data_IF_885185556314
#
_entry.id   IF_885185556314
#
_cell.length_a   1.000
_cell.length_b   1.000
_cell.length_c   1.000
_cell.angle_alpha   90.00
_cell.angle_beta   90.00
_cell.angle_gamma   90.00
#
_symmetry.space_group_name_H-M   'P 1'
#
loop_
_entity.id
_entity.type
_entity.pdbx_description
1 polymer ?
#
# COMPACT_ATOMS: atom_id res chain seq x y z
N UNK A 1 15.28 13.84 -14.96
CA UNK A 1 15.97 12.64 -14.28
C UNK A 1 14.45 11.99 -12.82
N UNK A 2 14.46 10.85 -12.52
CA UNK A 2 13.39 10.81 -11.82
C UNK A 2 13.49 11.33 -10.66
N UNK A 3 14.82 10.62 -9.70
CA UNK A 3 15.13 11.28 -8.17
C UNK A 3 14.71 12.44 -8.21
N UNK A 4 15.42 13.32 -9.18
CA UNK A 4 15.17 15.09 -8.58
C UNK A 4 13.37 15.53 -8.69
N UNK A 5 12.77 14.91 -9.72
CA UNK A 5 11.44 14.88 -10.32
C UNK A 5 10.74 14.54 -8.88
N UNK A 6 10.88 13.43 -8.37
CA UNK A 6 10.25 12.98 -6.92
C UNK A 6 10.47 14.35 -5.90
N UNK A 7 11.76 14.49 -5.82
CA UNK A 7 12.24 15.15 -4.56
C UNK A 7 11.72 16.55 -4.95
N UNK A 8 11.03 17.36 -5.97
CA UNK A 8 11.21 18.84 -6.31
C UNK A 8 9.36 18.77 -5.90
N UNK A 9 8.70 17.16 -6.26
CA UNK A 9 7.50 17.48 -6.40
C UNK A 9 6.54 17.49 -5.16
N UNK A 10 5.83 18.23 -5.41
CA UNK A 10 4.34 18.55 -4.04
C UNK A 10 3.14 18.20 -4.29
N UNK A 11 3.30 17.04 -5.55
CA UNK A 11 1.86 16.70 -6.07
C UNK A 11 1.18 15.85 -4.96
N UNK A 12 -0.01 15.84 -4.46
CA UNK A 12 -0.48 14.98 -3.14
C UNK A 12 0.03 13.25 -3.76
N UNK A 13 0.04 12.72 -4.66
CA UNK A 13 0.53 11.33 -5.10
C UNK A 13 1.46 11.08 -4.46
N UNK A 14 2.50 11.74 -3.69
CA UNK A 14 3.11 11.38 -2.70
C UNK A 14 3.01 10.29 -1.69
N UNK A 15 1.51 11.01 -1.28
CA UNK A 15 0.67 9.77 -0.22
C UNK A 15 0.09 9.11 -0.78
N UNK A 16 0.07 8.14 -1.84
CA UNK A 16 -0.70 7.42 -2.51
C UNK A 16 0.51 5.77 -2.44
N UNK A 17 -0.25 4.72 -1.65
CA UNK A 17 0.17 3.36 -1.59
C UNK A 17 -0.45 2.45 -1.85
N UNK A 18 0.40 1.74 -2.62
CA UNK A 18 -0.48 0.06 -3.47
C UNK A 18 0.19 -0.91 -2.67
N UNK A 19 -0.40 -2.07 -2.13
CA UNK A 19 -0.28 -2.92 -1.49
C UNK A 19 -0.74 -4.09 -3.03
N UNK A 20 0.53 -4.70 -3.41
CA UNK A 20 0.08 -5.78 -4.40
C UNK A 20 0.42 -7.25 -3.80
N UNK A 21 -0.58 -8.46 -4.02
CA UNK A 21 -0.07 -9.50 -3.73
C UNK A 21 -1.02 -10.59 -4.75
N UNK A 22 -0.09 -11.64 -5.60
CA UNK A 22 -0.43 -12.30 -5.89
C UNK A 22 -0.70 -13.50 -5.33
N UNK A 23 -1.22 -14.49 -5.80
CA UNK A 23 -1.44 -16.01 -5.95
C UNK A 23 -0.14 -16.84 -5.73
N UNK A 24 0.49 -16.95 -4.83
CA UNK A 24 1.93 -17.57 -4.73
C UNK A 24 1.90 -19.14 -4.81
N UNK A 25 1.12 -20.01 -4.52
CA UNK A 25 0.69 -21.23 -4.54
C UNK A 25 1.65 -22.59 -3.41
N UNK A 26 1.75 -21.27 -2.14
CA UNK A 26 1.84 -22.27 -1.13
C UNK A 26 0.75 -22.35 -0.74
N UNK A 27 0.23 -23.78 0.30
CA UNK A 27 -0.70 -24.23 1.17
C UNK A 27 -1.54 -23.14 2.26
N UNK A 28 -2.56 -23.23 2.41
CA UNK A 28 -2.90 -22.37 3.59
C UNK A 28 -2.78 -20.85 3.55
N UNK A 29 -2.71 -19.92 4.71
CA UNK A 29 -2.45 -18.46 5.08
C UNK A 29 -1.15 -18.24 4.29
N UNK A 30 -0.21 -18.77 3.59
CA UNK A 30 0.94 -18.69 2.98
C UNK A 30 0.30 -18.70 1.24
N UNK A 31 -0.68 -18.86 0.96
CA UNK A 31 -1.06 -19.03 -0.42
C UNK A 31 -1.26 -17.47 -1.11
N UNK A 32 -1.25 -16.77 -0.68
CA UNK A 32 -1.70 -15.41 -0.87
C UNK A 32 -0.53 -13.97 -0.47
N UNK A 33 0.06 -13.27 -1.64
CA UNK A 33 1.08 -12.53 -0.83
C UNK A 33 0.31 -11.27 -0.16
N UNK A 34 -1.06 -11.30 -0.64
CA UNK A 34 -2.18 -10.38 -0.03
C UNK A 34 -1.50 -10.46 1.60
N UNK A 35 -2.05 -12.20 1.98
CA UNK A 35 -1.35 -11.96 3.51
C UNK A 35 -0.44 -11.55 3.72
N UNK A 36 0.23 -11.34 3.24
CA UNK A 36 1.41 -11.18 3.98
C UNK A 36 1.32 -9.31 3.89
N UNK A 37 1.19 -8.61 2.75
CA UNK A 37 1.00 -7.57 2.86
C UNK A 37 -0.46 -6.57 3.89
N UNK A 38 -1.32 -7.87 4.29
CA UNK A 38 -1.65 -7.45 5.54
C UNK A 38 -1.22 -7.30 7.03
N UNK A 39 -0.18 -7.99 7.38
CA UNK A 39 1.08 -7.99 8.28
C UNK A 39 1.09 -6.28 8.11
N UNK A 40 1.76 -5.74 6.78
CA UNK A 40 2.32 -4.30 7.05
C UNK A 40 1.39 -3.23 7.32
N UNK A 41 0.21 -3.66 6.72
CA UNK A 41 -0.73 -2.87 6.97
C UNK A 41 -1.18 -1.83 8.04
N UNK A 42 -0.86 -2.88 9.07
CA UNK A 42 -0.85 -1.86 10.32
C UNK A 42 0.08 -0.66 10.72
N UNK A 43 1.26 -0.61 9.97
CA UNK A 43 2.13 0.56 10.26
C UNK A 43 1.95 1.78 8.86
N UNK A 44 0.90 1.41 7.91
CA UNK A 44 0.34 2.60 7.06
C UNK A 44 -0.17 3.54 8.02
N UNK A 45 0.58 5.25 8.43
CA UNK A 45 -0.16 6.10 8.69
C UNK A 45 -1.76 6.42 8.06
N UNK A 46 -2.21 6.92 8.77
CA UNK A 46 -3.51 7.53 8.47
C UNK A 46 -3.59 8.37 6.82
N UNK A 47 -2.17 9.10 6.85
CA UNK A 47 -2.13 10.30 6.65
C UNK A 47 -1.47 9.79 4.99
N UNK A 48 -1.38 8.26 4.56
CA UNK A 48 -1.29 7.83 3.10
C UNK A 48 -2.41 7.14 2.95
N UNK A 49 -3.04 7.58 1.85
CA UNK A 49 -4.12 6.67 1.00
C UNK A 49 -3.42 5.47 0.20
N UNK A 50 -3.68 4.31 1.30
CA UNK A 50 -3.26 3.30 1.52
C UNK A 50 -4.47 2.66 0.15
N UNK A 51 -4.02 1.56 -0.87
CA UNK A 51 -4.90 0.84 -1.81
C UNK A 51 -4.19 -0.53 -1.65
N UNK A 52 -5.12 -1.68 -2.08
CA UNK A 52 -4.83 -2.87 -2.00
C UNK A 52 -5.35 -3.33 -3.50
N UNK A 53 -4.59 -4.43 -4.07
CA UNK A 53 -5.18 -5.41 -5.09
C UNK A 53 -4.47 -6.23 -4.74
N UNK A 54 -5.05 -7.48 -4.61
CA UNK A 54 -4.49 -8.81 -4.17
C UNK A 54 -5.54 -9.60 -4.94
N UNK A 55 -4.62 -10.89 -5.51
CA UNK A 55 -5.77 -11.34 -6.60
C UNK A 55 -7.04 -12.29 -5.67
N UNK A 56 -6.58 -12.70 -4.23
CA UNK A 56 -7.75 -13.59 -3.52
C UNK A 56 -8.85 -12.23 -3.45
N UNK A 57 -8.61 -10.94 -3.38
CA UNK A 57 -10.12 -9.91 -3.15
C UNK A 57 -10.12 -9.51 -4.96
N UNK A 58 -9.79 -10.14 -5.92
CA UNK A 58 -10.01 -9.52 -7.15
C UNK A 58 -11.29 -9.94 -7.60
N UNK A 59 -12.20 -9.23 -8.17
CA UNK A 59 -13.67 -9.43 -8.82
C UNK A 59 -13.34 -10.69 -9.76
N UNK A 60 -14.34 -12.04 -9.71
CA UNK A 60 -14.23 -13.20 -10.47
C UNK A 60 -12.90 -13.54 -10.56
N UNK A 61 -12.01 -13.91 -9.30
CA UNK A 61 -11.07 -14.59 -8.07
C UNK A 61 -11.87 -16.01 -8.50
N UNK A 62 -11.40 -17.14 -8.59
CA UNK A 62 -11.54 -18.65 -8.52
C UNK A 62 -10.41 -19.04 -7.60
N UNK A 63 -10.70 -19.88 -6.77
CA UNK A 63 -9.62 -20.12 -5.39
C UNK A 63 -8.97 -21.78 -6.00
N UNK A 64 -10.40 -22.74 -7.31
CA UNK A 64 -10.09 -23.32 -7.79
C UNK A 64 -9.20 -23.50 -9.30
N UNK A 65 -9.27 -22.40 -9.57
CA UNK A 65 -8.31 -21.73 -10.65
C UNK A 65 -7.46 -20.59 -10.00
N UNK A 66 -6.51 -20.59 -9.29
CA UNK A 66 -6.52 -19.15 -8.74
C UNK A 66 -5.27 -18.62 -9.82
N UNK A 67 -4.43 -19.80 -10.60
CA UNK A 67 -3.62 -19.20 -12.10
C UNK A 67 -3.74 -18.43 -12.66
N UNK A 68 -4.74 -18.78 -13.29
CA UNK A 68 -5.57 -17.68 -14.82
C UNK A 68 -6.55 -16.89 -14.20
N UNK A 69 -6.83 -16.45 -12.83
CA UNK A 69 -8.01 -15.83 -12.32
C UNK A 69 -7.39 -14.75 -10.97
N UNK A 70 -7.54 -13.62 -11.06
CA UNK A 70 -7.30 -12.33 -10.53
C UNK A 70 -6.96 -11.65 -11.24
N UNK A 71 -6.04 -10.54 -10.79
CA UNK A 71 -5.73 -8.90 -11.39
C UNK A 71 -4.94 -9.65 -12.47
N UNK A 72 -4.48 -8.38 -13.56
CA UNK A 72 -3.56 -9.03 -14.77
C UNK A 72 -2.48 -7.73 -14.70
N UNK A 73 -1.34 -8.69 -15.99
CA UNK A 73 -0.64 -6.76 -15.97
C UNK A 73 -0.61 -5.62 -16.29
N UNK A 74 -2.17 -5.83 -17.20
CA UNK A 74 -2.98 -4.73 -18.07
C UNK A 74 -3.94 -3.49 -16.68
N UNK A 75 -3.75 -4.76 -15.64
CA UNK A 75 -4.78 -3.47 -14.69
C UNK A 75 -3.75 -2.72 -13.71
N UNK A 76 -2.50 -3.70 -13.38
CA UNK A 76 -1.47 -2.87 -13.18
C UNK A 76 -0.77 -1.82 -14.08
N UNK A 77 -0.60 -1.73 -14.77
CA UNK A 77 0.07 -1.15 -15.83
C UNK A 77 -0.90 0.18 -16.24
N UNK A 78 -2.17 -0.42 -16.27
CA UNK A 78 -3.28 0.75 -16.06
C UNK A 78 -3.27 2.34 -14.92
N UNK A 79 -3.26 1.40 -13.91
CA UNK A 79 -2.68 1.94 -12.57
C UNK A 79 -1.62 2.84 -12.33
N UNK A 80 -0.42 2.09 -12.70
CA UNK A 80 1.23 2.50 -12.60
C UNK A 80 1.17 3.79 -14.16
N UNK A 81 0.40 3.92 -15.21
CA UNK A 81 0.16 5.00 -15.92
C UNK A 81 -0.47 6.53 -15.27
N UNK A 82 -1.70 5.87 -15.26
CA UNK A 82 -2.88 6.83 -15.19
C UNK A 82 -4.04 7.27 -13.50
N UNK A 83 -3.12 6.45 -12.50
CA UNK A 83 -3.75 6.56 -11.10
C UNK A 83 -2.34 6.16 -10.61
N UNK A 84 -0.99 6.51 -10.68
CA UNK A 84 0.33 5.97 -10.11
C UNK A 84 0.27 6.32 -8.32
N UNK A 85 0.59 5.36 -7.73
CA UNK A 85 1.18 5.12 -6.28
C UNK A 85 2.36 5.78 -6.39
N UNK A 86 2.66 6.43 -4.88
CA UNK A 86 3.91 6.68 -4.67
C UNK A 86 5.22 5.44 -4.25
N UNK A 87 4.27 4.49 -3.59
CA UNK A 87 5.23 3.45 -2.70
C UNK A 87 4.02 2.30 -3.10
N UNK A 88 4.57 1.26 -3.37
CA UNK A 88 4.27 0.18 -3.71
C UNK A 88 5.03 -1.26 -2.63
N UNK A 89 4.61 -1.77 -2.24
CA UNK A 89 4.63 -3.09 -1.67
C UNK A 89 4.24 -3.91 -2.35
N UNK A 90 5.15 -4.98 -2.48
CA UNK A 90 4.68 -6.38 -3.44
C UNK A 90 5.21 -7.56 -2.76
N UNK A 91 4.45 -8.07 -2.84
CA UNK A 91 4.86 -10.00 -2.48
C UNK A 91 3.76 -11.16 -3.62
N UNK A 92 4.86 -11.34 -4.21
CA UNK A 92 4.44 -12.07 -5.68
C UNK A 92 5.72 -12.83 -6.41
N UNK A 93 5.16 -13.28 -7.13
CA UNK A 93 6.36 -14.41 -8.62
C UNK A 93 7.27 -13.19 -9.02
N UNK A 94 8.77 -13.87 -9.10
CA UNK A 94 9.51 -13.07 -10.10
C UNK A 94 10.82 -13.82 -10.61
N UNK A 95 11.08 -13.64 -11.32
CA UNK A 95 12.31 -13.92 -12.35
C UNK A 95 13.31 -12.90 -12.54
N UNK A 96 14.70 -13.09 -13.21
CA UNK A 96 15.02 -11.91 -13.76
C UNK A 96 14.61 -10.91 -14.48
N UNK A 97 14.03 -11.33 -15.51
CA UNK A 97 13.68 -10.32 -16.48
C UNK A 97 11.82 -9.87 -15.97
N UNK A 98 11.71 -10.30 -14.91
CA UNK A 98 10.18 -10.08 -14.35
C UNK A 98 9.79 -10.01 -12.76
N UNK A 99 8.79 -9.13 -12.42
CA UNK A 99 8.30 -8.69 -11.20
C UNK A 99 6.93 -8.14 -11.28
N UNK A 100 6.14 -8.29 -10.43
CA UNK A 100 4.90 -7.24 -10.18
C UNK A 100 3.92 -7.60 -11.62
N UNK A 101 4.41 -9.04 -11.51
CA UNK A 101 3.43 -9.34 -13.06
C UNK A 101 3.91 -8.84 -14.40
N UNK A 102 4.87 -7.85 -14.65
CA UNK A 102 6.02 -7.63 -15.41
C UNK A 102 6.78 -7.95 -15.42
N UNK A 103 6.62 -8.43 -17.49
CA UNK A 103 8.02 -8.36 -17.91
C UNK A 103 9.13 -7.51 -18.23
N UNK A 104 9.94 -7.43 -18.64
CA UNK A 104 11.13 -6.35 -19.36
C UNK A 104 10.23 -5.01 -19.93
N UNK A 105 10.03 -6.01 -21.71
CA UNK A 105 8.79 -5.34 -22.56
C UNK A 105 7.79 -4.61 -21.99
N UNK A 106 6.68 -4.57 -20.64
CA UNK A 106 5.97 -4.41 -20.37
C UNK A 106 6.06 -2.94 -19.43
N UNK A 107 7.31 -3.28 -18.78
CA UNK A 107 7.81 -2.28 -18.06
C UNK A 107 8.30 -0.91 -18.96
N UNK A 108 9.28 -1.43 -19.83
CA UNK A 108 9.83 -0.46 -21.01
C UNK A 108 8.43 0.16 -21.59
N UNK A 109 7.28 -0.48 -21.83
CA UNK A 109 6.07 0.05 -22.20
C UNK A 109 5.32 1.26 -21.30
N UNK A 110 5.99 1.64 -19.90
CA UNK A 110 5.44 2.51 -19.02
C UNK A 110 5.46 3.64 -19.44
N UNK A 111 4.30 4.41 -19.13
CA UNK A 111 4.36 5.89 -19.67
C UNK A 111 3.85 6.90 -18.53
N UNK A 112 4.23 6.58 -17.48
CA UNK A 112 4.02 7.43 -15.80
C UNK A 112 5.00 8.28 -16.07
N UNK A 113 4.56 9.40 -15.87
CA UNK A 113 5.21 10.60 -15.42
C UNK A 113 5.84 11.16 -13.98
N UNK A 114 4.64 10.31 -13.14
CA UNK A 114 4.63 10.04 -11.69
C UNK A 114 5.63 8.70 -11.39
N UNK A 115 6.52 9.34 -10.51
CA UNK A 115 7.83 8.08 -10.54
C UNK A 115 7.25 7.65 -8.70
N UNK A 116 7.78 6.37 -8.66
CA UNK A 116 7.40 5.59 -7.53
C UNK A 116 8.52 4.43 -7.23
N UNK A 117 8.16 4.33 -5.91
CA UNK A 117 9.33 3.35 -5.26
C UNK A 117 8.43 1.93 -4.95
N UNK A 118 9.06 1.06 -4.91
CA UNK A 118 8.83 -0.47 -4.96
C UNK A 118 9.61 -1.26 -4.13
N UNK A 119 9.41 -1.72 -3.18
CA UNK A 119 9.47 -3.08 -2.13
C UNK A 119 8.98 -4.31 -2.47
N UNK A 120 9.53 -5.25 -3.11
CA UNK A 120 9.33 -6.57 -3.62
C UNK A 120 10.21 -7.71 -3.16
N UNK A 121 8.94 -8.63 -2.36
CA UNK A 121 9.62 -9.78 -1.73
C UNK A 121 10.13 -11.20 -2.96
N UNK A 122 9.68 -10.45 -4.30
CA UNK A 122 9.55 -11.38 -5.31
C UNK A 122 11.19 -12.15 -5.54
N UNK A 123 11.44 -13.46 -6.22
CA UNK A 123 12.57 -13.97 -6.33
C UNK A 123 12.89 -13.51 -7.91
N UNK A 124 14.45 -13.34 -7.91
CA UNK A 124 15.59 -12.90 -9.11
C UNK A 124 15.12 -11.38 -9.38
N UNK A 125 14.40 -10.83 -9.37
CA UNK A 125 13.83 -9.87 -9.98
C UNK A 125 15.47 -8.70 -10.04
N UNK A 126 15.96 -8.32 -8.98
CA UNK A 126 17.00 -7.66 -8.56
C UNK A 126 18.51 -8.39 -8.96
N UNK A 127 18.52 -9.30 -9.65
CA UNK A 127 19.70 -10.33 -9.94
C UNK A 127 20.38 -9.20 -11.18
N UNK A 128 20.98 -8.50 -10.46
CA UNK A 128 22.15 -7.49 -11.33
C UNK A 128 23.16 -8.00 -12.30
N UNK A 129 23.41 -9.38 -11.44
CA UNK A 129 24.87 -10.07 -12.49
C UNK A 129 23.96 -10.77 -14.12
N UNK A 130 22.88 -10.45 -13.84
CA UNK A 130 21.59 -11.30 -14.93
C UNK A 130 21.96 -12.93 -14.49
N UNK A 131 22.55 -13.65 -13.84
CA UNK A 131 22.90 -14.81 -13.81
C UNK A 131 21.93 -15.97 -12.91
N UNK A 132 21.19 -16.85 -13.43
CA UNK A 132 20.52 -17.93 -13.33
C UNK A 132 21.04 -19.67 -13.43
N UNK A 133 21.09 -20.59 -12.85
CA UNK A 133 21.66 -21.72 -12.89
C UNK A 133 22.70 -21.89 -13.99
N UNK A 134 23.59 -20.91 -14.10
CA UNK A 134 24.76 -20.82 -14.73
C UNK A 134 24.66 -20.29 -16.48
N UNK A 135 23.53 -19.33 -16.77
CA UNK A 135 22.90 -18.66 -17.78
C UNK A 135 22.70 -17.42 -17.29
N UNK A 136 23.43 -16.30 -18.50
CA UNK A 136 22.89 -15.07 -18.43
C UNK A 136 21.60 -14.39 -19.27
N UNK A 137 21.15 -14.04 -18.68
CA UNK A 137 20.23 -13.35 -19.15
C UNK A 137 20.27 -11.48 -18.98
N UNK A 138 19.25 -11.11 -20.01
CA UNK A 138 19.06 -9.62 -20.06
C UNK A 138 19.11 -8.65 -18.97
N UNK A 139 18.89 -7.43 -18.52
CA UNK A 139 19.10 -6.47 -17.68
C UNK A 139 17.75 -7.03 -16.61
N UNK A 140 18.14 -7.23 -15.05
CA UNK A 140 16.96 -7.47 -14.70
C UNK A 140 15.92 -6.42 -14.39
N UNK A 141 14.95 -6.78 -13.85
CA UNK A 141 13.66 -5.91 -13.50
C UNK A 141 14.06 -4.64 -13.03
N UNK A 142 14.40 -4.78 -11.79
CA UNK A 142 14.58 -3.53 -10.94
C UNK A 142 15.84 -2.93 -12.03
N UNK A 143 16.66 -2.90 -12.39
CA UNK A 143 17.26 -2.17 -13.91
C UNK A 143 16.29 -1.77 -14.89
N UNK A 144 15.19 -2.11 -15.11
CA UNK A 144 14.23 -1.74 -16.26
C UNK A 144 13.19 -0.88 -15.77
N UNK A 145 13.17 -1.04 -14.08
CA UNK A 145 12.08 0.21 -13.53
C UNK A 145 12.84 1.18 -13.34
N UNK A 146 14.18 1.19 -13.06
CA UNK A 146 15.12 2.38 -12.55
C UNK A 146 15.99 3.07 -13.80
N UNK A 147 16.61 2.45 -14.59
CA UNK A 147 17.13 3.05 -15.32
C UNK A 147 17.33 2.85 -17.14
N UNK A 148 16.75 1.96 -17.74
CA UNK A 148 16.17 1.59 -18.88
C UNK A 148 15.46 2.57 -19.24
N UNK A 149 13.89 2.98 -18.51
CA UNK A 149 13.21 3.56 -19.03
C UNK A 149 13.68 4.92 -18.48
N UNK A 150 12.80 5.73 -19.29
CA UNK A 150 12.36 7.11 -18.60
C UNK A 150 11.23 7.39 -17.69
N UNK A 151 10.58 6.09 -17.47
CA UNK A 151 9.34 5.93 -17.03
C UNK A 151 9.47 5.09 -15.95
N UNK A 152 8.64 4.59 -15.53
CA UNK A 152 8.95 3.55 -14.13
C UNK A 152 9.16 4.39 -12.59
N UNK A 153 9.86 3.16 -11.82
CA UNK A 153 10.21 3.96 -10.77
C UNK A 153 11.68 5.05 -10.32
N UNK A 154 11.55 5.74 -9.09
CA UNK A 154 13.03 6.39 -8.91
C UNK A 154 14.00 5.67 -7.87
N UNK A 155 13.34 4.39 -7.46
CA UNK A 155 13.86 3.27 -7.01
C UNK A 155 13.51 2.33 -6.61
N UNK A 156 13.45 1.10 -6.61
CA UNK A 156 13.30 -0.05 -5.85
C UNK A 156 14.21 -1.30 -5.00
N UNK A 157 13.55 -1.96 -3.87
CA UNK A 157 13.83 -3.18 -3.34
C UNK A 157 13.92 -4.01 -4.14
N UNK A 158 14.37 -4.77 -4.44
CA UNK A 158 14.62 -6.41 -4.81
C UNK A 158 15.30 -7.65 -4.48
N UNK A 159 15.28 -9.01 -4.44
CA UNK A 159 15.66 -9.63 -4.45
C UNK A 159 16.71 -10.14 -5.50
N UNK A 160 18.22 -10.43 -5.34
CA UNK A 160 18.98 -10.67 -6.48
C UNK A 160 18.76 -12.38 -6.30
N UNK A 161 18.53 -12.77 -5.69
CA UNK A 161 17.88 -14.02 -5.56
C UNK A 161 16.22 -14.92 -5.26
N UNK A 162 16.12 -15.59 -4.44
CA UNK A 162 15.10 -16.18 -3.73
C UNK A 162 14.06 -15.13 -3.24
N UNK A 163 13.13 -15.14 -3.52
CA UNK A 163 12.44 -14.25 -2.64
C UNK A 163 11.74 -15.87 -1.26
N UNK A 164 11.99 -15.46 0.29
CA UNK A 164 12.07 -16.77 0.78
C UNK A 164 10.82 -16.63 1.71
N UNK A 165 9.74 -16.63 1.13
CA UNK A 165 8.52 -17.55 2.35
C UNK A 165 8.61 -18.36 3.34
N UNK A 166 7.72 -19.00 3.66
CA UNK A 166 7.42 -20.29 4.94
C UNK A 166 5.76 -20.59 4.74
N UNK A 167 5.89 -22.27 4.78
CA UNK A 167 5.15 -22.91 4.57
C UNK A 167 3.91 -22.74 5.91
N UNK A 168 2.81 -22.40 5.63
CA UNK A 168 1.52 -22.56 6.91
C UNK A 168 1.68 -21.27 7.73
N UNK A 169 2.35 -20.25 7.35
CA UNK A 169 2.77 -18.72 8.34
C UNK A 169 2.94 -17.88 7.03
N UNK A 170 2.92 -16.63 7.95
CA UNK A 170 2.80 -15.67 6.75
C UNK A 170 4.33 -14.98 7.37
N UNK A 171 4.88 -15.50 8.53
CA UNK A 171 5.77 -15.37 9.34
C UNK A 171 7.02 -15.68 8.51
N UNK A 172 8.06 -14.81 7.80
CA UNK A 172 8.57 -15.37 6.57
C UNK A 172 10.19 -14.48 6.63
N UNK A 173 11.31 -15.48 6.27
CA UNK A 173 12.66 -14.65 6.07
C UNK A 173 12.51 -13.03 5.35
N UNK A 174 11.73 -13.04 4.06
CA UNK A 174 11.46 -11.92 3.15
C UNK A 174 10.50 -11.04 4.33
N UNK A 175 9.73 -11.71 4.47
CA UNK A 175 8.65 -10.74 5.72
C UNK A 175 8.93 -10.02 6.68
N UNK A 176 10.27 -10.89 7.28
CA UNK A 176 10.67 -9.71 8.11
C UNK A 176 11.63 -8.69 7.98
N UNK A 177 12.30 -8.59 6.54
CA UNK A 177 12.78 -7.42 6.02
C UNK A 177 11.90 -6.69 5.58
N UNK A 178 10.83 -7.00 5.06
CA UNK A 178 10.05 -5.96 4.87
C UNK A 178 9.12 -5.23 6.00
N UNK A 179 8.75 -6.11 6.93
CA UNK A 179 7.98 -5.42 7.98
C UNK A 179 8.83 -4.18 8.32
N UNK A 180 10.38 -4.93 8.68
CA UNK A 180 10.91 -3.74 9.64
C UNK A 180 11.54 -2.81 8.69
N UNK A 181 11.72 -2.89 7.60
CA UNK A 181 11.39 -1.61 6.29
C UNK A 181 10.53 -0.70 6.89
N UNK A 182 9.17 -1.18 6.40
CA UNK A 182 8.09 -0.24 6.72
C UNK A 182 7.33 0.10 8.29
N UNK A 183 8.16 -0.04 9.12
CA UNK A 183 8.35 0.01 10.60
C UNK A 183 9.31 1.12 10.69
N UNK A 184 10.41 1.25 9.95
CA UNK A 184 11.33 2.29 10.09
C UNK A 184 11.14 3.69 9.15
N UNK A 185 10.52 3.61 8.37
CA UNK A 185 9.75 4.82 7.64
C UNK A 185 8.48 5.28 8.22
N UNK A 186 7.75 4.38 8.68
CA UNK A 186 6.49 5.19 9.22
C UNK A 186 6.18 4.96 10.69
N UNK A 187 6.83 4.31 11.91
CA UNK A 187 6.84 4.64 13.01
C UNK A 187 8.15 5.13 13.43
N UNK A 188 8.88 4.92 13.05
CA UNK A 188 10.61 5.50 13.35
C UNK A 188 10.98 6.50 12.84
N UNK A 189 10.78 6.94 11.80
CA UNK A 189 10.42 8.20 10.95
C UNK A 189 11.89 8.34 10.26
N UNK A 190 12.53 7.07 10.13
CA UNK A 190 13.89 7.15 9.35
C UNK A 190 13.38 6.20 7.92
N UNK A 191 13.01 8.16 7.39
CA UNK A 191 12.71 7.49 5.88
C UNK A 191 13.33 7.97 4.68
N UNK A 192 14.67 7.87 5.06
CA UNK A 192 16.01 7.64 3.71
C UNK A 192 15.66 6.41 3.39
N UNK A 193 15.78 6.30 2.25
CA UNK A 193 15.09 4.28 1.62
C UNK A 193 16.68 3.93 1.93
N UNK A 194 17.79 4.01 1.92
CA UNK A 194 19.15 3.66 2.36
C UNK A 194 19.14 3.28 3.72
N UNK A 195 18.49 4.25 4.76
CA UNK A 195 18.99 3.98 6.26
C UNK A 195 17.38 2.84 6.51
N UNK A 196 16.28 3.23 5.67
CA UNK A 196 15.74 2.22 6.42
C UNK A 196 15.71 0.43 6.05
N UNK A 197 16.67 0.43 4.45
CA UNK A 197 16.51 -0.91 4.66
C UNK A 197 18.17 -1.52 5.39
N UNK A 198 18.73 -0.65 5.86
CA UNK A 198 20.01 -1.03 6.88
C UNK A 198 19.40 -1.03 7.89
N UNK A 199 17.91 -0.24 8.48
CA UNK A 199 17.67 -0.80 9.44
C UNK A 199 16.69 -2.28 9.64
N UNK A 200 16.51 -2.40 8.60
CA UNK A 200 15.96 -3.42 8.31
C UNK A 200 16.67 -4.98 8.73
N UNK A 201 17.72 -5.05 7.63
CA UNK A 201 19.04 -5.80 8.46
C UNK A 201 19.28 -5.57 9.86
N UNK A 202 19.76 -4.85 10.89
CA UNK A 202 19.80 -4.32 12.14
C UNK A 202 19.15 -4.90 12.68
N UNK A 203 17.41 -4.34 12.55
CA UNK A 203 16.52 -5.40 13.51
C UNK A 203 16.17 -6.62 13.76
N UNK A 204 17.04 -7.57 12.83
CA UNK A 204 16.85 -8.89 12.06
C UNK A 204 18.20 -9.77 11.97
N UNK A 205 19.02 -8.68 13.06
CA UNK A 205 20.48 -9.72 12.95
C UNK A 205 20.32 -10.46 14.27
N UNK A 206 19.65 -10.35 15.01
CA UNK A 206 19.95 -11.45 16.24
C UNK A 206 18.91 -12.86 16.46
N UNK A 207 18.40 -12.79 14.53
CA UNK A 207 18.17 -13.60 14.62
C UNK A 207 18.25 -14.59 12.91
N UNK A 208 19.48 -14.01 12.54
CA UNK A 208 20.69 -14.09 11.33
C UNK A 208 20.94 -15.96 10.60
N UNK A 209 20.65 -16.83 12.36
CA UNK A 209 21.08 -18.16 11.51
C UNK A 209 19.31 -18.90 11.78
N UNK A 210 18.55 -17.98 12.07
CA UNK A 210 17.37 -18.69 11.74
C UNK A 210 17.18 -19.20 9.86
N UNK A 211 16.24 -19.89 9.29
CA UNK A 211 16.33 -20.87 8.11
C UNK A 211 16.37 -19.59 7.63
N UNK A 212 16.90 -19.47 6.29
CA UNK A 212 16.58 -18.22 5.19
C UNK A 212 16.62 -17.03 5.84
N UNK A 213 16.88 -16.58 6.88
CA UNK A 213 17.22 -14.82 7.37
C UNK A 213 18.44 -14.32 6.88
N UNK A 214 19.95 -15.04 6.56
CA UNK A 214 20.58 -14.84 6.21
C UNK A 214 21.12 -14.65 4.58
N UNK A 215 20.49 -15.55 3.70
CA UNK A 215 20.03 -15.03 2.29
C UNK A 215 19.18 -13.97 2.45
N UNK A 216 18.01 -13.88 2.75
CA UNK A 216 17.15 -12.57 2.58
C UNK A 216 17.83 -11.13 2.70
N UNK A 217 18.34 -11.20 4.20
CA UNK A 217 19.92 -9.88 4.56
C UNK A 217 20.88 -9.90 3.10
N UNK A 218 21.11 -11.03 2.29
CA UNK A 218 22.19 -10.26 1.60
C UNK A 218 21.81 -10.02 0.27
N UNK A 219 20.58 -10.66 -0.28
CA UNK A 219 19.83 -11.07 -1.74
C UNK A 219 19.08 -9.14 -1.84
N UNK A 220 18.37 -9.03 -0.73
CA UNK A 220 17.38 -7.56 -0.17
C UNK A 220 18.73 -6.24 -0.92
N UNK A 221 18.60 -5.64 -2.32
CA UNK A 221 19.11 -4.98 -2.69
C UNK A 221 18.08 -3.53 -3.06
N UNK A 222 19.15 -2.53 -2.76
CA UNK A 222 18.24 -1.25 -3.33
C UNK A 222 18.92 -0.88 -4.71
N UNK A 223 17.76 -0.75 -5.53
CA UNK A 223 18.55 -0.11 -6.34
C UNK A 223 17.83 1.35 -6.94
N UNK A 224 18.59 2.92 -7.06
CA UNK A 224 18.20 4.00 -6.74
C UNK A 224 19.22 4.70 -5.88
N UNK A 225 18.71 6.24 -5.94
CA UNK A 225 19.71 7.11 -4.85
C UNK A 225 19.46 6.30 -3.18
N UNK A 226 19.95 6.62 -2.50
CA UNK A 226 19.98 5.79 -1.28
C UNK A 226 19.73 6.59 -0.43
N UNK A 227 19.96 8.14 -0.61
CA UNK A 227 19.71 9.21 0.09
C UNK A 227 18.10 9.63 0.34
N UNK A 228 17.50 9.33 -0.86
CA UNK A 228 15.92 9.89 -1.23
C UNK A 228 15.18 9.45 0.11
N UNK A 229 14.35 10.76 0.40
CA UNK A 229 13.72 10.18 1.43
C UNK A 229 12.01 10.28 0.74
N UNK A 230 11.32 9.02 1.31
CA UNK A 230 10.04 8.93 1.62
C UNK A 230 8.94 10.16 1.76
N UNK A 231 8.64 10.48 0.96
CA UNK A 231 7.67 11.82 1.38
C UNK A 231 6.24 11.17 2.00
N UNK A 232 6.30 12.26 3.32
CA UNK A 232 5.03 11.89 4.23
C UNK A 232 4.08 13.12 3.72
N UNK A 233 2.80 12.40 3.59
CA UNK A 233 1.67 13.77 3.87
C UNK A 233 1.67 14.82 5.52
N UNK A 234 1.43 15.57 4.96
CA UNK A 234 1.47 16.59 6.63
C UNK A 234 -0.08 16.38 6.95
N UNK A 235 -0.92 16.11 6.45
CA UNK A 235 -2.42 16.20 6.99
C UNK A 235 -3.09 14.75 6.31
N UNK A 236 -3.50 14.22 7.00
CA UNK A 236 -4.41 12.89 6.91
C UNK A 236 -5.78 12.46 7.75
N UNK A 237 -6.61 12.16 6.84
CA UNK A 237 -8.09 11.79 7.27
C UNK A 237 -8.62 10.26 6.38
N UNK A 238 -9.18 9.63 7.59
CA UNK A 238 -9.47 8.11 7.10
C UNK A 238 -11.33 7.92 7.95
N UNK A 239 -12.31 7.60 6.77
CA UNK A 239 -13.21 6.88 7.65
C UNK A 239 -13.33 5.69 8.33
N UNK A 240 -13.38 5.27 9.29
CA UNK A 240 -13.03 3.82 9.71
C UNK A 240 -14.31 3.23 10.17
N UNK A 241 -15.07 3.72 10.57
CA UNK A 241 -16.81 2.99 10.61
C UNK A 241 -17.75 4.19 9.71
N UNK A 242 -18.75 3.98 8.91
CA UNK A 242 -19.11 2.21 8.71
C UNK A 242 -18.18 1.90 7.36
N UNK A 243 -17.96 0.91 7.88
CA UNK A 243 -17.36 -0.57 6.72
C UNK A 243 -18.55 -0.86 5.99
N UNK A 244 -18.38 -0.90 4.77
CA UNK A 244 -19.19 -1.48 4.02
C UNK A 244 -20.27 -3.14 4.23
N UNK A 245 -21.23 -2.62 4.74
CA UNK A 245 -22.36 -3.78 5.13
C UNK A 245 -23.32 -3.39 5.25
N UNK A 246 -24.33 -4.24 6.08
CA UNK A 246 -26.07 -3.57 6.71
C UNK A 246 -25.97 -3.11 7.76
N UNK A 247 -26.42 -2.31 8.40
CA UNK A 247 -26.73 -1.86 9.80
C UNK A 247 -27.74 -1.28 9.89
N UNK A 248 -28.36 -1.50 11.61
CA UNK A 248 -29.38 -1.80 11.79
C UNK A 248 -29.52 -0.85 13.61
N UNK A 249 -29.98 0.48 13.73
CA UNK A 249 -29.92 1.73 14.43
C UNK A 249 -28.37 1.69 15.44
N UNK A 250 -27.83 1.56 14.01
CA UNK A 250 -26.09 1.91 14.41
C UNK A 250 -25.23 1.00 15.17
N UNK A 251 -26.10 -0.36 14.95
CA UNK A 251 -25.92 -1.71 15.00
C UNK A 251 -25.11 -2.28 13.67
N UNK A 252 -24.11 -2.59 13.44
CA UNK A 252 -23.51 -3.46 12.44
C UNK A 252 -22.06 -3.33 12.38
N UNK A 253 -21.63 -4.21 11.09
CA UNK A 253 -22.05 -4.23 10.10
C UNK A 253 -22.71 -5.62 10.55
N UNK A 254 -24.70 -6.16 10.21
CA UNK A 254 -24.81 -7.38 10.50
C UNK A 254 -24.50 -8.30 9.39
N UNK A 255 -24.24 -7.55 8.47
CA UNK A 255 -23.64 -8.67 7.12
C UNK A 255 -23.32 -7.86 6.25
N UNK A 256 -22.14 -8.66 5.43
CA UNK A 256 -21.35 -7.16 4.52
C UNK A 256 -22.06 -6.82 3.52
N UNK A 257 -21.80 -6.04 2.88
CA UNK A 257 -22.66 -5.63 1.18
C UNK A 257 -21.34 -5.57 0.39
N UNK A 258 -21.54 -5.12 -0.47
CA UNK A 258 -20.83 -4.20 -1.77
C UNK A 258 -20.81 -2.51 -1.54
N UNK A 259 -21.71 -1.82 -0.92
CA UNK A 259 -22.11 -1.02 -0.60
C UNK A 259 -22.60 -0.91 1.27
N UNK A 260 -22.63 0.21 1.67
CA UNK A 260 -22.78 0.93 3.34
C UNK A 260 -24.29 1.01 2.96
N UNK A 261 -24.99 0.03 3.87
CA UNK A 261 -26.61 0.25 4.26
C UNK A 261 -27.18 0.69 5.79
N UNK A 262 -27.54 1.71 5.81
CA UNK A 262 -28.15 1.79 7.18
C UNK A 262 -29.75 1.78 7.73
N UNK A 263 -29.89 1.63 8.43
CA UNK A 263 -31.48 1.74 8.56
C UNK A 263 -31.52 2.31 10.08
N UNK A 264 -32.15 3.62 10.37
CA UNK A 264 -31.86 4.35 11.42
C UNK A 264 -30.67 4.98 11.61
N UNK A 265 -30.25 5.58 12.76
CA UNK A 265 -29.19 6.20 13.03
C UNK A 265 -27.93 5.64 12.76
N UNK A 266 -26.91 5.93 12.40
CA UNK A 266 -25.49 5.06 12.20
C UNK A 266 -24.34 6.45 12.96
N UNK A 267 -23.28 6.15 12.93
CA UNK A 267 -22.21 6.77 13.65
C UNK A 267 -20.93 7.17 12.70
N UNK A 268 -20.60 7.57 11.88
CA UNK A 268 -19.25 8.31 11.15
C UNK A 268 -18.39 8.34 12.10
N UNK A 269 -17.17 7.26 12.24
CA UNK A 269 -16.11 7.48 12.99
C UNK A 269 -14.87 8.10 12.04
N UNK A 270 -13.87 8.67 12.20
CA UNK A 270 -13.02 9.03 11.58
C UNK A 270 -11.66 8.88 12.61
N UNK A 271 -10.75 8.55 11.94
CA UNK A 271 -8.81 8.37 12.31
C UNK A 271 -8.61 9.71 11.51
N UNK A 272 -7.70 10.54 11.86
CA UNK A 272 -7.09 12.24 11.49
C UNK A 272 -5.61 11.71 12.26
N UNK A 273 -4.80 12.39 11.35
CA UNK A 273 -3.14 12.68 11.74
C UNK A 273 -2.69 13.59 10.84
N UNK A 274 -1.51 14.39 11.64
CA UNK A 274 -1.53 15.78 10.91
C UNK A 274 0.38 15.50 11.72
N UNK A 275 0.83 16.57 10.55
CA UNK A 275 2.63 16.62 11.25
C UNK A 275 2.58 18.42 11.43
N UNK A 276 3.30 18.53 12.32
CA UNK A 276 3.75 17.70 13.24
C UNK A 276 2.48 16.86 13.96
N UNK A 277 2.93 15.59 14.76
CA UNK A 277 2.05 14.78 15.77
C UNK A 277 1.23 15.73 17.01
N UNK A 278 -0.22 15.41 16.89
CA UNK A 278 -1.12 15.99 17.70
C UNK A 278 -1.57 17.48 17.20
N UNK A 279 -1.20 17.71 15.80
CA UNK A 279 -1.69 19.01 15.57
C UNK A 279 -2.82 19.68 14.50
N UNK A 280 -3.51 18.34 14.53
CA UNK A 280 -5.18 18.33 13.96
C UNK A 280 -5.84 18.99 14.80
N UNK A 281 -5.72 20.14 13.81
CA UNK A 281 -7.19 21.17 14.48
C UNK A 281 -9.04 20.81 14.68
N UNK A 282 -8.89 20.25 13.73
CA UNK A 282 -10.75 19.93 13.86
C UNK A 282 -10.78 18.97 12.18
N UNK A 283 -12.14 18.18 12.89
CA UNK A 283 -12.25 17.16 11.51
C UNK A 283 -13.87 17.41 11.27
N UNK A 284 -14.01 18.09 10.05
CA UNK A 284 -15.38 18.56 9.65
C UNK A 284 -16.45 17.60 8.71
N UNK A 285 -17.67 17.15 8.98
CA UNK A 285 -18.17 16.14 8.43
C UNK A 285 -19.54 17.13 8.06
N UNK A 286 -19.65 16.41 6.38
CA UNK A 286 -20.59 16.57 5.29
C UNK A 286 -21.46 15.59 4.67
N UNK A 287 -22.53 15.68 4.46
CA UNK A 287 -23.56 15.19 3.84
C UNK A 287 -23.84 15.84 2.75
N UNK A 288 -23.69 15.32 0.77
CA UNK A 288 -24.29 16.15 0.16
C UNK A 288 -23.57 17.51 -0.14
N UNK A 289 -22.35 18.06 0.31
CA UNK A 289 -21.49 18.95 0.44
C UNK A 289 -22.32 20.10 1.30
N UNK A 290 -22.88 19.81 1.88
CA UNK A 290 -23.69 20.06 3.52
C UNK A 290 -22.74 19.82 4.67
N UNK A 291 -22.07 20.94 5.61
CA UNK A 291 -21.60 20.63 6.53
C UNK A 291 -22.79 20.36 7.84
N UNK A 292 -22.19 19.26 8.29
CA UNK A 292 -23.28 18.79 9.36
C UNK A 292 -22.94 19.04 10.64
N UNK A 293 -21.12 18.65 10.77
CA UNK A 293 -20.66 18.52 12.08
C UNK A 293 -19.63 19.53 12.28
N UNK A 294 -18.76 19.81 13.22
CA UNK A 294 -16.98 19.93 13.16
C UNK A 294 -16.16 19.48 14.75
N UNK A 295 -15.77 18.72 14.65
CA UNK A 295 -15.24 17.53 15.71
C UNK A 295 -13.94 18.11 15.99
N UNK A 296 -13.20 18.77 16.89
CA UNK A 296 -12.20 19.39 17.57
C UNK A 296 -11.53 18.32 18.91
N UNK A 297 -11.99 17.14 18.85
CA UNK A 297 -11.41 16.17 19.98
C UNK A 297 -11.18 14.51 19.50
N UNK A 298 -10.22 14.43 19.52
CA UNK A 298 -10.56 13.28 19.25
C UNK A 298 -11.09 12.40 20.37
N UNK A 299 -11.69 10.68 20.29
CA UNK A 299 -12.08 10.24 18.91
C UNK A 299 -12.88 11.46 17.86
N UNK A 300 -12.71 11.60 16.75
CA UNK A 300 -13.23 12.08 16.00
C UNK A 300 -14.39 11.32 15.42
N UNK A 301 -15.79 12.35 15.99
CA UNK A 301 -16.98 11.26 15.22
C UNK A 301 -18.23 11.72 15.12
N UNK A 302 -18.94 11.74 14.26
CA UNK A 302 -20.48 11.94 14.20
C UNK A 302 -21.78 11.12 14.19
N UNK A 303 -22.18 11.65 14.72
CA UNK A 303 -23.50 10.60 14.69
C UNK A 303 -24.70 11.36 13.67
N UNK A 304 -24.84 10.91 13.02
CA UNK A 304 -25.86 11.00 11.74
C UNK A 304 -27.19 10.70 12.41
N UNK A 305 -27.74 11.58 12.96
CA UNK A 305 -29.38 11.71 13.60
C UNK A 305 -30.47 12.48 12.38
N UNK A 306 -31.73 12.29 12.58
CA UNK A 306 -32.55 12.69 12.45
C UNK A 306 -33.36 12.33 10.32
N UNK A 307 -34.07 12.41 10.26
CA UNK A 307 -34.78 11.83 8.98
C UNK A 307 -33.88 12.46 7.47
N UNK A 308 -33.67 10.98 6.93
CA UNK A 308 -32.61 11.10 5.99
C UNK A 308 -33.25 10.06 5.07
N UNK A 309 -33.26 9.44 3.45
CA UNK A 309 -33.61 8.83 2.47
C UNK A 309 -32.74 8.70 1.07
N UNK A 310 -32.25 7.65 1.32
CA UNK A 310 -31.67 7.57 -0.52
C UNK A 310 -30.07 7.38 0.35
N UNK A 311 -29.59 7.39 -1.40
CA UNK A 311 -28.15 7.46 -1.13
C UNK A 311 -27.34 8.95 -1.10
N UNK A 312 -26.35 8.86 -0.46
CA UNK A 312 -25.67 10.26 -0.24
C UNK A 312 -24.37 9.59 0.12
N UNK A 313 -23.45 11.31 -0.73
CA UNK A 313 -22.32 11.28 0.00
C UNK A 313 -21.59 11.83 0.92
N UNK A 314 -20.71 10.96 2.08
CA UNK A 314 -20.54 11.72 3.37
C UNK A 314 -19.02 11.76 2.94
N UNK A 315 -18.42 13.19 3.10
CA UNK A 315 -17.46 13.89 2.98
C UNK A 315 -16.87 14.16 4.56
N UNK A 316 -15.66 13.77 4.67
CA UNK A 316 -14.54 14.03 5.71
C UNK A 316 -13.53 15.08 5.16
N UNK A 317 -13.22 16.36 6.10
CA UNK A 317 -12.31 16.80 5.84
C UNK A 317 -10.97 17.36 7.07
N UNK A 318 -9.97 16.95 7.39
CA UNK A 318 -9.44 17.26 8.54
C UNK A 318 -8.33 18.53 8.10
N UNK A 319 -8.83 18.97 9.41
CA UNK A 319 -7.60 20.44 9.12
C UNK A 319 -6.76 20.29 10.22
N UNK A 320 -4.89 20.86 10.04
CA UNK A 320 -4.32 20.74 10.49
C UNK A 320 -3.91 22.40 10.85
N UNK A 321 -3.50 22.54 12.17
CA UNK A 321 -3.04 23.72 12.55
C UNK A 321 -2.00 24.66 12.23
N UNK A 322 -1.56 23.79 10.91
CA UNK A 322 -0.78 24.20 10.05
C UNK A 322 -0.89 25.03 8.79
N UNK A 323 -2.21 24.98 8.69
CA UNK A 323 -3.15 25.34 7.42
C UNK A 323 -3.13 24.12 6.42
N UNK A 324 -2.71 22.67 6.75
CA UNK A 324 -2.71 21.59 5.70
C UNK A 324 -4.29 20.69 6.41
N UNK A 325 -4.59 20.33 4.90
CA UNK A 325 -5.92 19.85 5.00
C UNK A 325 -5.76 18.54 4.08
N UNK A 326 -6.79 17.65 4.57
CA UNK A 326 -6.74 16.20 3.97
C UNK A 326 -8.47 15.98 3.53
N UNK A 327 -8.88 15.10 2.82
CA UNK A 327 -10.54 14.68 2.91
C UNK A 327 -10.62 13.31 2.14
N UNK A 328 -11.62 12.57 2.59
CA UNK A 328 -11.87 11.42 2.74
C UNK A 328 -13.48 11.02 2.54
N UNK A 329 -13.99 10.26 1.38
CA UNK A 329 -15.37 10.10 0.73
C UNK A 329 -15.88 8.76 1.02
N UNK A 330 -17.32 8.95 1.43
CA UNK A 330 -17.56 7.49 1.13
C UNK A 330 -19.62 7.68 0.56
N UNK A 331 -20.04 6.26 -0.36
CA UNK A 331 -21.29 6.18 -0.31
C UNK A 331 -22.08 5.57 0.73
N UNK A 332 -23.34 6.28 1.11
CA UNK A 332 -23.95 5.07 1.98
C UNK A 332 -25.46 5.75 1.70
N UNK A 333 -26.23 4.69 1.81
CA UNK A 333 -27.76 4.28 1.29
C UNK A 333 -28.13 4.08 2.65
N UNK A 334 -28.96 6.01 3.58
CA UNK A 334 -29.62 5.28 4.51
C UNK A 334 -31.11 5.60 4.89
N UNK A 335 -31.88 4.94 5.37
CA UNK A 335 -33.80 5.27 5.78
C UNK A 335 -33.33 5.30 7.21
N UNK A 336 -33.69 6.84 7.79
CA UNK A 336 -33.40 7.16 9.30
C UNK A 336 -35.18 7.75 9.28
N UNK A 337 -35.57 8.19 9.95
CA UNK A 337 -37.44 8.05 10.49
C UNK A 337 -37.18 9.46 11.62
#
# INVERSE_FOLDING_TARGET
MKTLSYEQSDDPYTGKVLFLGEYLGFPGVSAYGGNYKDVIKPYVPPQYDLTTMYDRDWPGFDENNPWDTGWNKYDLMDVLNNNTPCIINHDGHGFVNYGLRLGNSDIDSLKNDRYFFVYSQTCLAGSFDNLYNGHYYSDCAAEHFTVESPHGAFAVIMNARYGLGSEGTVESPSGHYDESFFKALFELGMRELGKANLYSKQDNVWRINENGMRWACYETNLFGDPEVEIKQPAMGVKIVEPEKGFYLFGNGPLFPLSKTVAIGDITIKVNASALPPDSVDRVEFYVDNVLKSSDSISPYQWKWEGLSFGSHEVKVVGYSSNGETASDEMEIFIISL
#
